data_IF_727120874953
#
_entry.id   IF_727120874953
#
_cell.length_a   1.000
_cell.length_b   1.000
_cell.length_c   1.000
_cell.angle_alpha   90.00
_cell.angle_beta   90.00
_cell.angle_gamma   90.00
#
_symmetry.space_group_name_H-M   'P 1'
#
loop_
_entity.id
_entity.type
_entity.pdbx_description
1 polymer ?
#
# COMPACT_ATOMS: atom_id res chain seq x y z
N UNK A 1 5.31 -4.89 20.99
CA UNK A 1 4.85 -4.96 19.72
C UNK A 1 3.08 -5.19 20.21
N UNK A 2 2.06 -4.43 19.67
CA UNK A 2 0.91 -4.18 19.92
C UNK A 2 0.52 -5.96 19.26
N UNK A 3 -0.57 -6.56 20.26
CA UNK A 3 -1.25 -8.07 20.18
C UNK A 3 -1.70 -7.72 18.82
N UNK A 4 -2.47 -6.68 18.02
CA UNK A 4 -3.13 -6.62 16.92
C UNK A 4 -2.15 -6.64 16.02
N UNK A 5 -0.97 -6.23 15.61
CA UNK A 5 0.40 -6.10 14.84
C UNK A 5 0.81 -7.95 14.58
N UNK A 6 0.80 -8.25 15.40
CA UNK A 6 1.13 -9.87 15.62
C UNK A 6 0.12 -10.54 14.78
N UNK A 7 -1.36 -10.27 14.85
CA UNK A 7 -2.11 -11.01 14.73
C UNK A 7 -2.44 -10.86 12.59
N UNK A 8 -2.23 -9.42 12.79
CA UNK A 8 -1.68 -9.09 11.00
C UNK A 8 -0.94 -9.73 10.53
N UNK A 9 0.49 -9.47 10.76
CA UNK A 9 1.49 -10.47 10.36
C UNK A 9 0.90 -11.90 10.11
N UNK A 10 0.43 -12.95 11.37
CA UNK A 10 0.20 -14.31 10.69
C UNK A 10 -1.11 -14.33 9.64
N UNK A 11 -1.74 -13.64 10.07
CA UNK A 11 -3.41 -13.59 8.86
C UNK A 11 -2.76 -13.41 7.35
N UNK A 12 -1.45 -12.28 7.46
CA UNK A 12 -0.92 -12.16 5.77
C UNK A 12 0.14 -13.27 6.02
N UNK A 13 0.71 -13.87 6.24
CA UNK A 13 1.20 -15.10 6.32
C UNK A 13 0.15 -16.03 5.46
N UNK A 14 -0.36 -16.08 6.88
CA UNK A 14 -1.34 -17.52 6.01
C UNK A 14 -2.67 -17.03 4.76
N UNK A 15 -2.75 -15.74 4.51
CA UNK A 15 -3.38 -15.20 3.25
C UNK A 15 -2.47 -15.52 2.25
N UNK A 16 -1.12 -16.00 2.04
CA UNK A 16 -0.55 -15.36 1.00
C UNK A 16 0.15 -14.18 0.91
N UNK A 17 -0.71 -12.96 1.41
CA UNK A 17 -0.02 -11.36 0.82
C UNK A 17 1.10 -11.20 1.01
N UNK A 18 1.63 -11.92 2.16
CA UNK A 18 3.40 -11.09 2.77
C UNK A 18 3.98 -12.22 1.54
N UNK A 19 3.90 -13.42 1.53
CA UNK A 19 4.65 -14.69 0.68
C UNK A 19 4.74 -13.82 -0.70
N UNK A 20 3.15 -13.35 -1.24
CA UNK A 20 3.43 -12.67 -2.62
C UNK A 20 3.87 -11.51 -2.78
N UNK A 21 3.85 -10.77 -1.58
CA UNK A 21 4.99 -9.03 -1.38
C UNK A 21 6.49 -9.19 -1.64
N UNK A 22 7.16 -10.63 -0.96
CA UNK A 22 8.13 -10.77 -0.55
C UNK A 22 8.79 -11.32 -2.32
N UNK A 23 7.77 -11.94 -2.75
CA UNK A 23 8.15 -12.87 -4.21
C UNK A 23 7.95 -11.37 -4.97
N UNK A 24 7.42 -9.97 -5.14
CA UNK A 24 7.32 -9.10 -6.08
C UNK A 24 8.54 -8.35 -5.65
N UNK A 25 9.32 -8.34 -4.25
CA UNK A 25 10.18 -7.57 -4.06
C UNK A 25 11.62 -8.29 -4.39
N UNK A 26 11.44 -9.43 -4.92
CA UNK A 26 12.97 -10.46 -5.30
C UNK A 26 12.73 -10.09 -6.58
N UNK A 27 11.68 -10.41 -7.02
CA UNK A 27 11.48 -10.26 -9.14
C UNK A 27 11.79 -8.69 -9.24
N UNK A 28 10.90 -7.54 -8.63
CA UNK A 28 10.89 -6.53 -9.33
C UNK A 28 11.78 -5.48 -8.34
N UNK A 29 13.08 -6.34 -7.55
CA UNK A 29 13.85 -4.90 -7.27
C UNK A 29 15.36 -5.50 -7.79
N UNK A 30 16.21 -4.73 -7.97
CA UNK A 30 18.11 -5.08 -7.50
C UNK A 30 18.58 -4.96 -6.45
N UNK A 31 19.27 -5.40 -5.80
CA UNK A 31 19.82 -5.15 -4.43
C UNK A 31 19.27 -5.89 -3.47
N UNK A 32 20.05 -5.21 -2.59
CA UNK A 32 19.18 -5.64 -0.66
C UNK A 32 19.19 -4.34 0.04
N UNK A 33 19.07 -3.64 -0.53
CA UNK A 33 17.97 -2.10 0.33
C UNK A 33 17.04 -2.82 0.81
N UNK A 34 16.91 -3.34 2.31
CA UNK A 34 15.86 -3.54 3.00
C UNK A 34 16.14 -3.22 4.25
N UNK A 35 14.89 -2.77 4.91
CA UNK A 35 14.81 -2.36 5.91
C UNK A 35 13.26 -2.74 7.14
N UNK A 36 13.88 -3.04 8.39
CA UNK A 36 12.29 -3.61 9.15
C UNK A 36 11.79 -2.25 9.46
N UNK A 37 10.53 -1.96 9.77
CA UNK A 37 9.32 -1.32 9.86
C UNK A 37 8.49 -1.17 11.20
N UNK A 38 8.08 -0.36 11.69
CA UNK A 38 7.50 -0.62 12.96
C UNK A 38 6.03 -1.24 12.40
N UNK A 39 6.08 -2.52 13.73
CA UNK A 39 4.39 -3.31 13.03
C UNK A 39 4.60 -4.40 12.22
N UNK A 40 5.72 -4.65 12.55
CA UNK A 40 6.49 -5.85 11.63
C UNK A 40 6.08 -6.02 9.68
N UNK A 41 6.30 -4.54 9.04
CA UNK A 41 6.72 -4.31 8.18
C UNK A 41 7.98 -4.32 7.60
N UNK A 42 7.36 -4.64 6.23
CA UNK A 42 9.20 -4.46 5.75
C UNK A 42 9.09 -4.11 4.61
N UNK A 43 10.17 -3.05 4.11
CA UNK A 43 10.53 -1.75 3.14
C UNK A 43 11.56 -2.43 2.51
N UNK A 44 11.17 -2.33 1.25
CA UNK A 44 12.24 -2.91 0.01
C UNK A 44 12.21 -2.12 -0.99
N UNK A 45 13.66 -1.60 -1.08
CA UNK A 45 13.94 -0.18 -2.40
C UNK A 45 14.25 -0.55 -3.16
N UNK A 46 14.75 -0.15 -4.35
CA UNK A 46 15.04 0.06 -5.78
C UNK A 46 13.45 -0.73 -6.72
N UNK A 47 12.79 -0.45 -6.05
CA UNK A 47 11.80 -1.34 -7.16
C UNK A 47 11.40 -0.43 -8.74
N UNK A 48 11.48 -1.59 -9.51
CA UNK A 48 11.78 -0.97 -11.26
C UNK A 48 10.91 -1.37 -12.18
N UNK A 49 9.47 -2.56 -11.67
CA UNK A 49 8.59 -2.52 -12.40
C UNK A 49 7.82 -1.51 -12.99
N UNK A 50 7.49 -1.67 -14.10
CA UNK A 50 6.55 -0.55 -14.53
C UNK A 50 4.87 -0.50 -13.68
N UNK A 51 4.76 -1.67 -12.82
CA UNK A 51 3.69 -1.31 -12.11
C UNK A 51 3.37 -1.94 -11.22
N UNK A 52 3.01 -1.38 -10.01
CA UNK A 52 2.36 -0.14 -9.93
C UNK A 52 3.04 1.13 -10.28
N UNK A 53 2.54 2.32 -11.00
CA UNK A 53 2.81 3.62 -10.90
C UNK A 53 2.71 4.73 -10.26
N UNK A 54 3.19 3.84 -8.49
CA UNK A 54 3.36 4.63 -7.65
C UNK A 54 4.37 4.93 -6.72
N UNK A 55 5.20 5.66 -5.74
CA UNK A 55 6.41 6.06 -5.21
C UNK A 55 6.42 4.39 -4.18
N UNK A 56 5.75 4.36 -3.38
CA UNK A 56 5.94 3.50 -2.66
C UNK A 56 4.38 2.40 -2.69
N UNK A 57 3.91 1.06 -2.14
CA UNK A 57 2.65 0.42 -2.24
C UNK A 57 3.03 -0.66 -1.52
N UNK A 58 2.33 -0.91 -0.96
CA UNK A 58 1.69 -2.30 0.22
C UNK A 58 1.48 -3.70 -0.40
N UNK A 59 2.24 -4.43 -0.25
CA UNK A 59 1.33 -5.95 -0.47
C UNK A 59 1.53 -6.67 0.69
N UNK A 60 0.41 -7.50 1.60
CA UNK A 60 0.20 -7.90 2.54
C UNK A 60 1.53 -7.58 3.79
N UNK A 61 2.49 -7.42 4.66
CA UNK A 61 3.55 -6.52 5.24
C UNK A 61 4.69 -6.28 4.66
N UNK A 62 4.86 -6.04 3.46
CA UNK A 62 6.17 -5.58 2.82
C UNK A 62 5.42 -4.68 1.71
N UNK A 63 6.39 -3.36 2.34
CA UNK A 63 6.21 -1.79 1.28
C UNK A 63 7.36 -2.20 0.30
N UNK A 64 6.89 -2.29 -0.71
CA UNK A 64 7.85 -2.02 -1.73
C UNK A 64 7.97 -0.27 -2.01
N UNK A 65 9.30 0.03 -2.63
CA UNK A 65 9.41 1.46 -2.73
C UNK A 65 10.69 2.01 -4.29
N UNK A 66 10.12 2.64 -4.79
CA UNK A 66 11.12 2.64 -6.45
C UNK A 66 12.00 3.68 -6.11
N UNK A 67 12.35 4.61 -4.63
CA UNK A 67 14.01 4.75 -4.05
C UNK A 67 14.06 3.60 -3.24
N UNK A 68 14.86 4.62 -2.14
CA UNK A 68 15.82 3.87 -0.87
C UNK A 68 14.54 3.39 -0.33
N UNK A 69 15.15 2.38 0.71
CA UNK A 69 14.18 1.97 1.48
C UNK A 69 13.74 3.07 2.85
N UNK A 70 15.09 3.28 3.11
CA UNK A 70 15.59 4.26 4.24
C UNK A 70 14.53 5.88 3.78
N UNK A 71 14.15 6.25 2.52
CA UNK A 71 13.94 7.66 2.50
C UNK A 71 12.25 7.44 3.06
N UNK A 72 11.51 5.75 2.98
CA UNK A 72 10.40 6.27 3.46
C UNK A 72 10.21 6.26 5.04
N UNK A 73 11.24 5.72 5.80
CA UNK A 73 11.31 5.65 7.26
C UNK A 73 11.52 7.24 7.63
N UNK A 74 12.11 8.04 6.63
CA UNK A 74 12.35 9.48 7.31
C UNK A 74 10.62 9.95 6.77
N UNK A 75 9.56 9.11 6.22
CA UNK A 75 8.30 10.10 6.28
C UNK A 75 7.09 8.92 6.80
N UNK A 76 7.08 9.59 7.91
CA UNK A 76 6.42 8.51 9.40
C UNK A 76 4.61 8.83 8.93
N UNK A 77 4.35 10.05 8.09
CA UNK A 77 3.05 9.88 7.56
C UNK A 77 2.41 8.70 6.50
N UNK A 78 3.71 8.81 5.53
CA UNK A 78 3.57 7.99 4.21
C UNK A 78 3.77 6.64 4.96
N UNK A 79 4.75 5.97 5.76
CA UNK A 79 4.76 4.67 6.09
C UNK A 79 3.60 4.34 7.11
N UNK A 80 3.02 5.18 7.49
CA UNK A 80 1.47 4.71 8.37
C UNK A 80 0.47 4.52 7.69
N UNK A 81 0.35 5.44 6.59
CA UNK A 81 -0.87 4.78 5.29
C UNK A 81 -0.99 3.55 4.44
N UNK A 82 0.64 3.66 4.50
CA UNK A 82 1.20 1.94 4.03
C UNK A 82 0.88 1.21 4.95
N UNK A 83 1.59 1.27 6.24
CA UNK A 83 0.55 0.19 7.43
C UNK A 83 -0.37 0.05 7.30
N UNK A 84 -1.28 1.07 7.01
CA UNK A 84 -2.92 0.75 6.81
C UNK A 84 -3.30 -0.12 6.18
N UNK A 85 -2.94 -0.08 5.06
CA UNK A 85 -2.69 -0.93 3.31
C UNK A 85 -2.32 -2.50 4.05
N UNK A 86 -1.16 -2.31 4.89
CA UNK A 86 -1.59 -4.16 5.32
C UNK A 86 -2.08 -4.27 5.85
N UNK A 87 -2.87 -3.67 6.93
CA UNK A 87 -4.00 -3.79 7.61
C UNK A 87 -5.27 -4.61 6.71
N UNK A 88 -5.18 -3.47 5.80
CA UNK A 88 -6.49 -4.40 4.94
C UNK A 88 -6.31 -5.40 3.77
N UNK A 89 -4.89 -5.92 3.42
CA UNK A 89 -4.75 -7.14 2.98
C UNK A 89 -5.24 -8.29 4.00
N UNK A 90 -4.86 -7.50 5.32
CA UNK A 90 -5.60 -8.66 6.57
C UNK A 90 -6.90 -9.13 6.90
N UNK A 91 -7.70 -8.08 6.12
CA UNK A 91 -9.05 -7.99 6.37
C UNK A 91 -9.71 -8.67 4.85
N UNK A 92 -9.19 -8.55 3.90
CA UNK A 92 -9.72 -7.99 2.43
C UNK A 92 -9.42 -9.92 2.04
N UNK A 93 -8.90 -10.93 2.40
CA UNK A 93 -8.56 -12.14 2.24
C UNK A 93 -7.04 -11.78 1.24
N UNK A 94 -6.33 -11.42 1.51
CA UNK A 94 -5.40 -11.12 1.27
C UNK A 94 -5.27 -10.58 -0.35
N UNK A 95 -4.93 -11.94 -1.38
CA UNK A 95 -4.25 -11.24 -2.88
C UNK A 95 -6.00 -10.45 -3.19
N UNK A 96 -7.42 -10.91 -3.05
CA UNK A 96 -8.73 -10.07 -3.32
C UNK A 96 -8.44 -9.10 -3.53
N UNK A 97 -7.82 -8.05 -2.71
CA UNK A 97 -7.16 -6.98 -2.40
C UNK A 97 -6.73 -6.12 -3.38
N UNK A 98 -5.73 -7.01 -4.32
CA UNK A 98 -4.94 -6.77 -5.84
C UNK A 98 -6.20 -6.37 -6.89
N UNK A 99 -7.10 -7.16 -6.91
CA UNK A 99 -8.22 -6.70 -7.73
C UNK A 99 -9.35 -5.78 -7.52
N UNK A 100 -9.71 -5.55 -6.30
CA UNK A 100 -10.69 -4.82 -5.58
C UNK A 100 -10.27 -3.22 -5.18
N UNK A 101 -8.76 -2.88 -4.89
CA UNK A 101 -8.33 -2.17 -5.50
C UNK A 101 -8.38 -1.19 -6.87
N UNK A 102 -7.57 -1.91 -7.37
CA UNK A 102 -7.77 -0.84 -8.91
C UNK A 102 -8.95 -0.98 -9.51
N UNK A 103 -10.39 -1.72 -9.05
CA UNK A 103 -11.80 -1.56 -9.17
C UNK A 103 -12.37 -0.35 -8.54
N UNK A 104 -11.67 -0.02 -7.13
CA UNK A 104 -12.20 0.96 -6.42
C UNK A 104 -11.18 2.60 -7.31
N UNK A 105 -10.50 2.20 -7.60
CA UNK A 105 -9.55 3.22 -7.88
C UNK A 105 -10.16 3.53 -9.34
N UNK A 106 -10.65 2.96 -10.14
CA UNK A 106 -11.50 3.10 -11.62
C UNK A 106 -12.69 3.66 -10.79
N UNK A 107 -13.39 3.47 -10.82
CA UNK A 107 -14.86 4.04 -9.76
C UNK A 107 -14.26 5.49 -9.70
N UNK A 108 -13.41 5.46 -8.72
CA UNK A 108 -12.68 6.94 -8.35
C UNK A 108 -12.21 7.77 -9.41
N UNK A 109 -11.98 7.26 -10.37
CA UNK A 109 -11.34 8.22 -11.91
C UNK A 109 -12.42 8.31 -12.25
N UNK A 110 -13.55 7.53 -12.62
CA UNK A 110 -15.24 7.78 -12.69
C UNK A 110 -15.85 8.60 -12.39
N UNK A 111 -15.92 9.32 -11.19
CA UNK A 111 -16.43 10.02 -10.37
C UNK A 111 -16.06 11.17 -10.61
N UNK A 112 -14.62 11.46 -9.87
CA UNK A 112 -13.63 13.15 -10.06
C UNK A 112 -12.50 12.98 -11.02
N UNK A 113 -12.03 11.91 -11.68
CA UNK A 113 -11.06 12.04 -12.63
C UNK A 113 -9.69 11.65 -11.80
N UNK A 114 -9.73 11.30 -10.68
CA UNK A 114 -8.39 11.03 -9.51
C UNK A 114 -8.70 9.94 -8.82
N UNK A 115 -7.67 8.77 -8.84
CA UNK A 115 -8.11 7.31 -8.50
C UNK A 115 -8.07 7.06 -7.02
N UNK A 116 -7.88 7.92 -6.12
CA UNK A 116 -7.79 8.21 -4.73
C UNK A 116 -8.85 8.61 -4.28
N UNK A 117 -9.41 9.71 -4.30
CA UNK A 117 -10.33 10.42 -3.71
C UNK A 117 -11.65 10.07 -3.29
N UNK A 118 -12.58 8.84 -4.11
CA UNK A 118 -13.15 8.19 -3.93
C UNK A 118 -12.94 6.67 -3.50
N UNK A 119 -11.91 5.67 -3.37
CA UNK A 119 -11.22 4.90 -3.28
C UNK A 119 -11.16 4.53 -1.78
N UNK A 120 -12.48 3.50 -1.37
CA UNK A 120 -11.92 3.68 0.27
C UNK A 120 -10.95 3.07 1.11
N UNK A 121 -10.11 2.01 -0.38
CA UNK A 121 -8.78 1.87 0.16
C UNK A 121 -7.88 3.09 0.66
N UNK A 122 -7.87 3.32 -0.27
CA UNK A 122 -7.04 5.06 0.32
C UNK A 122 -7.99 6.26 1.22
N UNK A 123 -8.65 6.36 1.36
CA UNK A 123 -9.75 7.18 2.29
C UNK A 123 -9.24 5.93 3.75
N UNK A 124 -9.39 5.26 4.12
CA UNK A 124 -9.26 4.25 4.92
C UNK A 124 -7.39 4.25 5.53
N UNK A 125 -7.11 4.22 4.54
CA UNK A 125 -5.64 4.57 4.44
C UNK A 125 -4.93 5.96 5.09
N UNK A 126 -5.95 6.60 5.07
CA UNK A 126 -5.50 8.44 5.17
C UNK A 126 -4.97 8.45 4.10
N UNK A 127 -6.06 9.29 3.27
CA UNK A 127 -6.13 9.77 1.76
C UNK A 127 -4.23 10.84 1.94
N UNK A 128 -4.68 12.02 2.48
CA UNK A 128 -3.78 13.15 2.61
C UNK A 128 -2.42 12.51 3.16
N UNK A 129 -2.26 11.39 4.28
CA UNK A 129 -0.84 10.80 4.42
C UNK A 129 -0.12 10.32 3.50
N UNK A 130 -0.96 9.45 2.62
CA UNK A 130 -0.66 8.92 0.83
C UNK A 130 -0.56 10.34 0.38
N UNK A 131 0.09 11.59 0.26
CA UNK A 131 0.30 12.77 -0.74
C UNK A 131 -1.21 13.01 -1.47
N UNK A 132 -2.37 12.34 -1.30
CA UNK A 132 -3.49 12.65 -2.41
C UNK A 132 -4.40 13.81 -1.63
N UNK A 133 -4.52 14.89 -1.81
CA UNK A 133 -6.20 15.88 -2.13
C UNK A 133 -7.38 15.35 -2.55
N UNK A 134 -8.27 15.28 -1.88
CA UNK A 134 -9.53 14.89 -1.98
C UNK A 134 -10.25 15.67 -3.34
N UNK A 135 -10.25 15.34 -4.59
CA UNK A 135 -11.04 16.25 -5.37
C UNK A 135 -12.87 16.21 -5.07
N UNK A 136 -13.55 17.13 -5.36
CA UNK A 136 -15.02 17.03 -6.03
C UNK A 136 -15.20 15.91 -7.00
N UNK A 137 -16.29 15.31 -6.96
CA UNK A 137 -17.08 14.65 -8.14
C UNK A 137 -17.41 15.76 -8.84
N UNK A 138 -16.94 15.38 -10.18
CA UNK A 138 -17.56 16.27 -11.53
C UNK A 138 -19.32 16.91 -11.64
N UNK A 139 -19.73 16.36 -10.73
CA UNK A 139 -21.47 16.36 -10.77
C UNK A 139 -21.86 17.72 -9.76
N UNK A 140 -20.72 17.70 -8.90
CA UNK A 140 -20.68 18.63 -7.71
C UNK A 140 -20.01 20.19 -8.13
N UNK A 141 -19.19 19.87 -9.04
CA UNK A 141 -18.28 21.35 -9.35
C UNK A 141 -19.18 22.56 -10.17
N UNK A 142 -20.51 22.58 -9.86
CA UNK A 142 -21.12 23.63 -10.38
C UNK A 142 -21.29 24.77 -9.66
#
# INVERSE_FOLDING_TARGET
>A
MNRALRARRVVNLVNLSTPLGLLLGAVGTRGRDTVRAPGGLLVRGGYRLPLPDAPAFTVGNVILVRGAAGDLLARPALLRHEGRHATQYAFCLGPVMLVAYPVCAGVSLLLCGDHASYNPFERLAGLEEGGYRRRPPWFARR
#
